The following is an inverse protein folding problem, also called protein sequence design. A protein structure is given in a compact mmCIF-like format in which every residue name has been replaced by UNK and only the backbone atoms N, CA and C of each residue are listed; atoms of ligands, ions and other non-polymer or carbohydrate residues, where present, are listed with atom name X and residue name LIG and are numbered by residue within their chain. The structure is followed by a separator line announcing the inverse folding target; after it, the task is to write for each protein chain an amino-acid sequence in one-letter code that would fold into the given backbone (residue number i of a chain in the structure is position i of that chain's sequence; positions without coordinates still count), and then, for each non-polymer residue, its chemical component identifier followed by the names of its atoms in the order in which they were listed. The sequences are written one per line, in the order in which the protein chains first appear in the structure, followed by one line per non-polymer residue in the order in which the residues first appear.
data_IF_798996708930
#
_entry.id   IF_798996708930
#
_cell.length_a   1.000
_cell.length_b   1.000
_cell.length_c   1.000
_cell.angle_alpha   90.00
_cell.angle_beta   90.00
_cell.angle_gamma   90.00
#
_symmetry.space_group_name_H-M   'P 1'
#
loop_
_entity.id
_entity.type
_entity.pdbx_description
1 polymer ?
#
# COMPACT_ATOMS: atom_id res chain seq x y z
N UNK A 1 20.92 -5.15 -3.48
CA UNK A 1 19.83 -5.37 -4.49
C UNK A 1 19.55 -3.70 -5.12
N UNK A 2 19.67 -3.08 -3.54
CA UNK A 2 19.25 -1.09 -4.27
C UNK A 2 20.37 -0.34 -3.42
N UNK A 3 21.31 -0.62 -3.68
CA UNK A 3 22.55 0.18 -3.50
C UNK A 3 22.71 1.54 -4.12
N UNK A 4 22.66 2.60 -3.76
CA UNK A 4 22.07 3.83 -4.63
C UNK A 4 21.42 4.62 -4.80
N UNK A 5 20.01 3.36 -4.78
CA UNK A 5 18.58 3.58 -4.83
C UNK A 5 18.16 4.53 -3.95
N UNK A 6 16.88 5.57 -4.69
CA UNK A 6 16.44 6.29 -4.03
C UNK A 6 14.97 5.47 -3.28
N UNK A 7 13.97 5.31 -2.71
CA UNK A 7 12.70 4.84 -2.00
C UNK A 7 12.14 5.70 -1.72
N UNK A 8 10.99 6.18 -1.90
CA UNK A 8 10.24 6.61 -0.96
C UNK A 8 9.25 6.33 -0.09
N UNK A 9 8.85 6.11 0.85
CA UNK A 9 7.96 5.53 2.03
C UNK A 9 6.74 5.84 2.56
N UNK A 10 5.43 5.77 2.19
CA UNK A 10 4.43 6.61 2.52
C UNK A 10 4.10 5.75 3.82
N UNK A 11 3.79 6.28 4.66
CA UNK A 11 3.02 5.95 6.01
C UNK A 11 3.79 4.45 6.67
N UNK A 12 4.93 5.16 6.93
CA UNK A 12 5.94 3.87 7.12
C UNK A 12 6.56 3.89 8.79
N UNK A 13 5.69 4.67 9.47
CA UNK A 13 6.13 4.84 11.01
C UNK A 13 5.49 3.44 11.68
N UNK A 14 4.72 2.47 10.97
CA UNK A 14 4.55 1.15 11.55
C UNK A 14 3.85 0.03 10.66
N UNK A 15 3.83 -1.31 10.97
CA UNK A 15 3.39 -2.09 10.26
C UNK A 15 3.92 -2.66 8.86
N UNK A 16 3.49 -2.22 7.78
CA UNK A 16 3.46 -2.60 6.53
C UNK A 16 4.67 -2.50 6.26
N UNK A 17 4.33 -0.69 6.25
CA UNK A 17 5.30 0.48 5.58
C UNK A 17 6.82 0.46 6.23
N UNK A 18 6.40 0.77 7.50
CA UNK A 18 8.21 0.19 8.50
C UNK A 18 9.23 -0.60 7.98
N UNK A 19 7.97 -2.02 7.88
CA UNK A 19 8.72 -3.14 7.28
C UNK A 19 9.19 -3.04 5.98
N UNK A 20 8.62 -2.64 5.11
CA UNK A 20 8.96 -1.95 3.37
C UNK A 20 9.92 -1.06 3.50
N UNK A 21 9.91 -0.12 4.76
CA UNK A 21 11.19 1.02 4.36
C UNK A 21 12.70 0.63 4.84
N UNK A 22 12.15 -0.55 6.44
CA UNK A 22 13.59 -1.35 6.94
C UNK A 22 14.37 -2.36 6.12
N UNK A 23 13.39 -2.74 5.31
CA UNK A 23 13.77 -4.10 3.98
C UNK A 23 14.69 -3.32 2.60
N UNK A 24 14.15 -2.04 2.45
CA UNK A 24 15.01 -1.21 1.29
C UNK A 24 16.04 -0.79 2.02
N UNK A 25 16.40 -0.44 3.33
CA UNK A 25 17.54 -0.12 3.87
C UNK A 25 18.49 -1.19 3.94
N UNK A 26 18.00 -2.43 4.54
CA UNK A 26 18.77 -3.21 4.32
C UNK A 26 19.42 -3.87 3.06
N UNK A 27 19.13 -3.61 2.14
CA UNK A 27 18.97 -4.16 1.08
C UNK A 27 20.03 -2.70 -0.05
N UNK A 28 20.53 -2.08 0.84
CA UNK A 28 21.05 -0.65 0.11
C UNK A 28 20.99 0.26 -0.32
N UNK A 29 19.33 0.55 -0.42
CA UNK A 29 18.58 2.08 -0.39
C UNK A 29 18.61 2.87 0.25
N UNK A 30 18.41 4.36 -0.21
CA UNK A 30 18.03 5.09 0.51
C UNK A 30 17.25 5.61 0.57
N UNK A 31 16.51 5.70 2.10
CA UNK A 31 14.63 5.72 2.09
C UNK A 31 14.23 7.13 2.91
N UNK A 32 13.37 7.28 1.75
CA UNK A 32 12.95 8.56 2.44
C UNK A 32 11.05 8.44 2.62
N UNK A 33 11.21 8.44 4.21
CA UNK A 33 9.49 8.71 4.54
C UNK A 33 8.65 9.64 4.80
N UNK A 34 7.76 9.84 5.15
CA UNK A 34 6.39 10.28 5.04
C UNK A 34 5.30 9.82 6.11
N UNK A 35 5.12 10.27 7.20
CA UNK A 35 4.21 9.72 8.15
C UNK A 35 3.31 11.01 9.15
N UNK A 36 2.35 10.97 9.38
CA UNK A 36 1.95 12.12 10.62
C UNK A 36 2.71 11.80 11.80
N UNK A 37 2.94 10.59 12.30
CA UNK A 37 4.33 10.44 12.96
C UNK A 37 5.40 9.97 13.15
N UNK A 38 5.75 10.37 12.37
CA UNK A 38 7.31 10.12 11.80
C UNK A 38 8.24 11.07 13.12
N UNK A 39 9.18 10.05 13.49
CA UNK A 39 10.60 10.14 14.18
C UNK A 39 11.61 10.47 12.98
N UNK A 40 11.84 9.56 12.39
CA UNK A 40 12.93 9.75 11.56
C UNK A 40 12.60 9.62 10.04
N UNK A 41 11.66 10.82 10.17
CA UNK A 41 11.20 10.93 8.22
C UNK A 41 10.29 12.59 8.33
N UNK A 42 10.49 12.70 7.22
CA UNK A 42 9.14 13.91 7.27
C UNK A 42 7.98 13.42 8.22
N UNK A 43 7.36 14.35 8.79
CA UNK A 43 6.28 14.71 9.76
C UNK A 43 5.13 15.49 9.18
N UNK A 44 3.89 15.15 8.32
CA UNK A 44 3.01 15.89 7.50
C UNK A 44 1.84 14.83 7.12
N UNK A 45 0.41 15.19 7.21
CA UNK A 45 -0.70 14.93 6.92
C UNK A 45 -0.81 14.87 4.98
N UNK A 46 -0.84 13.85 4.73
CA UNK A 46 -1.39 13.81 3.47
C UNK A 46 -2.35 13.73 2.69
N UNK A 47 -2.94 14.15 3.30
CA UNK A 47 -4.79 14.85 3.37
C UNK A 47 -4.08 16.36 2.27
N UNK A 48 -3.11 16.45 3.41
CA UNK A 48 -2.40 18.37 2.82
C UNK A 48 -1.99 18.73 1.67
N UNK A 49 -1.95 18.86 0.47
CA UNK A 49 -1.17 19.24 -0.21
C UNK A 49 -0.56 19.84 -0.40
N UNK A 50 0.01 21.11 0.50
CA UNK A 50 1.18 21.66 0.73
C UNK A 50 2.63 20.70 1.62
N UNK A 51 1.57 19.76 2.12
CA UNK A 51 2.75 18.90 2.86
C UNK A 51 3.15 17.93 1.79
N UNK A 52 2.33 17.48 0.99
CA UNK A 52 3.24 16.85 -0.17
C UNK A 52 3.66 17.29 -1.43
N UNK A 53 3.68 18.51 -1.59
CA UNK A 53 4.42 19.27 -1.68
C UNK A 53 6.33 19.69 -1.26
N UNK A 54 5.83 20.26 0.01
CA UNK A 54 7.12 20.51 0.86
C UNK A 54 8.27 18.75 1.16
N UNK A 55 7.31 17.76 0.90
CA UNK A 55 7.75 16.65 1.02
C UNK A 55 8.72 16.22 -0.15
N UNK A 56 7.76 16.38 -1.22
CA UNK A 56 8.39 16.17 -2.39
C UNK A 56 9.68 17.22 -3.24
N UNK A 57 9.43 18.24 -2.86
CA UNK A 57 11.14 19.40 -3.15
C UNK A 57 12.15 18.76 -1.95
N UNK A 58 11.36 18.41 -0.77
CA UNK A 58 13.08 17.87 0.59
C UNK A 58 13.62 16.57 -0.48
N UNK A 59 12.95 15.53 -1.01
CA UNK A 59 13.49 14.39 -1.63
C UNK A 59 14.58 15.12 -2.70
N UNK A 60 13.89 15.63 -3.50
CA UNK A 60 14.38 16.57 -4.96
C UNK A 60 15.32 17.19 -4.83
N UNK A 61 15.44 17.93 -3.92
CA UNK A 61 16.76 18.84 -3.34
C UNK A 61 18.30 18.03 -2.64
N UNK A 62 17.43 16.82 -1.71
CA UNK A 62 18.37 16.27 -1.49
C UNK A 62 19.17 15.08 -2.26
N UNK A 63 18.07 14.62 -2.96
CA UNK A 63 18.42 13.76 -4.33
C UNK A 63 18.55 13.33 -5.48
N UNK A 64 17.69 14.74 -5.76
CA UNK A 64 17.87 14.92 -7.53
C UNK A 64 16.83 13.73 -8.50
N UNK A 65 16.33 12.53 -7.53
CA UNK A 65 15.44 11.50 -8.10
C UNK A 65 14.83 10.65 -7.56
N UNK A 66 13.96 10.13 -8.24
CA UNK A 66 13.53 8.70 -7.17
C UNK A 66 13.65 7.97 -8.48
N UNK A 67 13.80 6.14 -7.35
CA UNK A 67 13.93 5.16 -7.97
C UNK A 67 12.49 4.72 -7.90
N UNK A 68 11.97 4.66 -6.62
CA UNK A 68 10.54 4.12 -6.04
C UNK A 68 9.58 4.73 -5.10
N UNK A 69 8.75 4.67 -5.62
CA UNK A 69 7.75 4.98 -4.67
C UNK A 69 6.72 3.79 -3.98
N UNK A 70 6.55 3.71 -3.05
CA UNK A 70 5.58 2.94 -2.27
C UNK A 70 4.43 3.99 -1.44
N UNK A 71 3.63 3.52 -2.52
CA UNK A 71 1.75 4.20 -1.77
C UNK A 71 1.90 3.60 -0.96
N UNK A 72 1.96 3.20 0.73
CA UNK A 72 1.25 2.75 1.63
C UNK A 72 0.68 3.29 2.77
N UNK A 73 0.41 4.87 2.78
CA UNK A 73 -0.10 4.97 3.57
C UNK A 73 -1.64 4.62 3.77
N UNK A 74 -2.28 4.51 5.18
CA UNK A 74 -3.69 4.13 5.37
C UNK A 74 -4.41 4.53 5.53
N UNK A 75 -5.63 4.88 4.42
CA UNK A 75 -7.02 5.95 4.61
C UNK A 75 -7.68 5.20 6.24
N UNK A 76 -8.34 6.29 6.29
CA UNK A 76 -9.44 6.12 7.03
C UNK A 76 -10.71 4.77 6.99
N UNK A 77 -11.02 4.27 7.90
CA UNK A 77 -11.91 3.56 7.57
C UNK A 77 -12.84 3.34 8.61
N UNK A 78 -14.31 3.87 8.44
CA UNK A 78 -15.51 4.33 8.50
C UNK A 78 -16.60 3.66 7.53
N UNK A 79 -17.73 3.82 8.26
CA UNK A 79 -19.27 2.82 6.99
C UNK A 79 -20.32 4.16 7.25
N UNK A 80 -20.97 3.80 6.52
CA UNK A 80 -22.30 4.70 6.11
C UNK A 80 -23.18 4.84 7.65
N UNK A 81 -23.13 4.39 8.57
CA UNK A 81 -23.75 4.77 9.71
C UNK A 81 -23.01 5.61 10.63
N UNK A 82 -21.75 5.99 10.38
CA UNK A 82 -20.56 7.05 11.52
C UNK A 82 -19.75 7.72 10.23
N UNK A 83 -19.75 7.32 9.07
CA UNK A 83 -18.99 8.33 8.17
C UNK A 83 -19.73 9.68 7.85
N UNK A 84 -18.94 10.51 8.15
CA UNK A 84 -19.19 12.06 7.55
C UNK A 84 -18.90 12.20 6.46
N UNK A 85 -19.32 13.36 5.42
CA UNK A 85 -18.44 13.23 4.31
C UNK A 85 -16.79 14.13 4.64
N UNK A 86 -16.66 14.99 5.15
CA UNK A 86 -15.50 15.01 5.34
C UNK A 86 -14.63 13.94 5.85
N UNK A 87 -15.04 12.65 6.70
CA UNK A 87 -14.13 11.75 7.11
C UNK A 87 -14.13 10.72 5.33
N UNK A 88 -15.06 10.94 4.92
CA UNK A 88 -15.17 9.82 3.83
C UNK A 88 -14.19 11.04 2.29
N UNK A 89 -14.31 12.10 2.26
CA UNK A 89 -13.29 12.82 1.41
C UNK A 89 -11.45 12.97 1.95
N UNK A 90 -11.41 12.87 3.51
CA UNK A 90 -10.37 12.53 4.07
C UNK A 90 -9.92 11.43 3.29
N UNK A 91 -10.15 10.30 3.92
CA UNK A 91 -10.11 8.73 3.32
C UNK A 91 -9.90 8.50 1.87
N UNK A 92 -10.64 9.29 0.97
CA UNK A 92 -9.68 9.23 -0.43
C UNK A 92 -8.85 10.71 -1.03
N UNK A 93 -8.85 11.26 0.21
CA UNK A 93 -7.44 12.05 0.07
C UNK A 93 -6.19 11.48 -0.09
N UNK A 94 -6.15 10.70 1.50
CA UNK A 94 -5.19 9.62 1.73
C UNK A 94 -5.15 8.26 0.88
N UNK A 95 -6.04 7.68 0.23
CA UNK A 95 -5.46 6.66 -0.31
C UNK A 95 -5.92 6.36 -1.41
N UNK A 96 -6.31 7.87 -2.45
CA UNK A 96 -6.44 7.98 -4.09
C UNK A 96 -5.57 9.44 -4.52
N UNK A 97 -6.04 10.49 -3.75
CA UNK A 97 -5.37 11.77 -4.11
C UNK A 97 -4.00 11.80 -3.61
N UNK A 98 -3.35 11.53 -2.63
CA UNK A 98 -2.02 11.82 -2.26
C UNK A 98 -1.31 10.87 -3.07
N UNK A 99 -1.63 9.55 -3.12
CA UNK A 99 -0.79 8.54 -4.21
C UNK A 99 -0.75 9.14 -5.91
N UNK A 100 -1.58 9.68 -6.11
CA UNK A 100 -1.72 10.20 -7.36
C UNK A 100 -0.64 11.93 -8.00
N UNK A 101 -0.63 12.39 -6.72
CA UNK A 101 -0.21 13.91 -6.45
C UNK A 101 1.59 13.56 -5.98
N UNK A 102 1.81 12.47 -5.53
CA UNK A 102 2.72 12.28 -5.37
C UNK A 102 3.82 11.44 -6.69
N UNK A 103 2.85 10.67 -7.37
CA UNK A 103 3.12 10.37 -8.64
C UNK A 103 3.20 11.62 -9.71
N UNK A 104 2.91 12.63 -10.11
CA UNK A 104 2.73 13.86 -10.15
C UNK A 104 3.91 14.79 -10.24
N UNK A 105 4.02 14.78 -8.84
CA UNK A 105 5.53 15.81 -8.29
C UNK A 105 6.46 15.13 -8.76
N UNK A 106 6.54 13.93 -8.61
CA UNK A 106 8.00 12.57 -8.60
C UNK A 106 8.39 12.72 -10.19
N UNK A 107 7.47 12.73 -11.35
CA UNK A 107 7.00 12.55 -12.52
C UNK A 107 8.14 12.90 -13.42
N UNK A 108 8.75 14.09 -13.59
CA UNK A 108 9.78 14.76 -14.05
C UNK A 108 11.46 14.46 -13.19
N UNK A 109 11.31 13.40 -12.52
CA UNK A 109 12.47 12.83 -11.56
C UNK A 109 12.26 11.41 -11.62
N UNK A 110 11.59 10.99 -11.84
CA UNK A 110 11.59 9.58 -11.78
C UNK A 110 12.80 8.95 -12.91
N UNK A 111 13.76 8.14 -12.08
CA UNK A 111 14.94 7.13 -12.76
C UNK A 111 14.68 6.76 -13.39
N UNK A 112 15.88 6.03 -14.79
CA UNK A 112 15.37 4.69 -15.62
C UNK A 112 15.01 3.77 -14.76
N UNK A 113 14.28 2.87 -15.40
CA UNK A 113 12.97 1.58 -14.81
C UNK A 113 12.72 1.68 -13.65
N UNK A 114 12.20 3.34 -13.10
CA UNK A 114 11.58 3.37 -12.11
C UNK A 114 10.28 2.53 -11.18
N UNK A 115 9.51 2.31 -9.95
CA UNK A 115 8.60 1.65 -9.93
C UNK A 115 7.70 2.42 -9.31
N UNK A 116 6.36 2.20 -9.09
CA UNK A 116 6.05 2.42 -8.14
C UNK A 116 4.51 1.77 -7.70
N UNK A 117 4.77 1.53 -6.59
CA UNK A 117 3.77 -0.14 -5.89
C UNK A 117 3.05 0.62 -5.07
N UNK A 118 1.68 0.33 -5.28
CA UNK A 118 0.60 1.46 -4.54
C UNK A 118 0.18 0.05 -3.60
N UNK A 119 -0.04 0.01 -2.48
CA UNK A 119 -0.69 -0.68 -1.21
C UNK A 119 -1.97 -0.60 -1.34
N UNK A 120 -2.97 -1.45 -1.83
CA UNK A 120 -4.14 -1.78 -1.73
C UNK A 120 -4.61 -2.26 -0.48
N UNK A 121 -5.61 -3.32 -1.11
CA UNK A 121 -6.06 -4.07 0.00
C UNK A 121 -7.23 -5.23 -0.74
N UNK A 122 -7.37 -6.75 -0.54
CA UNK A 122 -8.63 -7.62 -0.65
C UNK A 122 -9.97 -6.93 -0.91
N UNK A 123 -9.89 -5.76 -0.02
CA UNK A 123 -11.10 -4.74 -0.18
C UNK A 123 -11.40 -4.10 -1.03
N UNK A 124 -10.77 -4.22 -2.10
CA UNK A 124 -10.64 -3.52 -3.15
C UNK A 124 -11.80 -4.34 -4.38
N UNK A 125 -12.08 -5.80 -4.06
CA UNK A 125 -13.17 -6.60 -4.16
C UNK A 125 -14.03 -7.16 -3.49
N UNK A 126 -13.78 -6.85 -2.07
CA UNK A 126 -14.57 -7.40 -1.08
C UNK A 126 -14.90 -7.07 -0.11
N UNK A 127 -15.69 -6.63 0.60
CA UNK A 127 -16.56 -6.16 1.67
C UNK A 127 -16.53 -6.78 3.17
N UNK A 128 -16.19 -5.89 4.44
CA UNK A 128 -17.37 -5.80 5.30
C UNK A 128 -18.17 -5.00 5.84
N UNK A 129 -19.43 -5.00 6.31
CA UNK A 129 -20.20 -3.65 6.68
C UNK A 129 -19.10 -2.78 7.62
N UNK A 130 -19.85 -1.29 7.24
CA UNK A 130 -19.21 -0.62 8.02
C UNK A 130 -17.53 -0.35 7.78
N UNK A 131 -16.93 -0.62 6.10
CA UNK A 131 -16.09 0.07 5.67
C UNK A 131 -15.81 0.83 4.49
N UNK A 132 -17.05 1.12 3.95
CA UNK A 132 -16.75 1.85 2.83
C UNK A 132 -16.07 2.93 2.70
N UNK A 133 -15.41 3.96 3.45
CA UNK A 133 -14.52 5.00 2.69
C UNK A 133 -13.60 4.30 2.77
N UNK A 134 -12.79 3.07 3.29
CA UNK A 134 -11.45 2.40 3.00
C UNK A 134 -11.65 1.83 1.93
N UNK A 135 -12.92 0.76 1.66
CA UNK A 135 -13.29 0.28 0.13
C UNK A 135 -13.07 1.23 -0.69
N UNK A 136 -13.87 2.25 -0.84
CA UNK A 136 -13.58 3.27 -2.13
C UNK A 136 -12.45 3.49 -2.46
N UNK A 137 -11.22 3.70 -1.28
CA UNK A 137 -10.50 4.22 -1.42
C UNK A 137 -9.15 3.25 -1.82
N UNK A 138 -9.08 2.25 -1.04
CA UNK A 138 -8.67 1.03 -1.63
C UNK A 138 -8.80 0.53 -3.15
N UNK A 139 -10.30 0.60 -3.61
CA UNK A 139 -11.24 0.28 -5.02
C UNK A 139 -10.25 1.45 -5.90
N UNK A 140 -10.22 2.74 -5.32
CA UNK A 140 -9.68 3.53 -5.99
C UNK A 140 -8.37 3.98 -6.73
N UNK A 141 -7.68 3.25 -5.44
CA UNK A 141 -5.71 2.71 -5.72
C UNK A 141 -5.52 1.65 -6.83
N UNK A 142 -6.18 0.57 -6.72
CA UNK A 142 -6.55 -0.46 -7.55
C UNK A 142 -6.53 0.41 -8.90
N UNK A 143 -7.67 1.05 -9.27
CA UNK A 143 -8.01 1.32 -10.61
C UNK A 143 -6.90 2.76 -11.34
N UNK A 144 -6.70 3.30 -10.12
CA UNK A 144 -5.30 4.53 -10.35
C UNK A 144 -4.12 4.18 -10.63
N UNK A 145 -3.90 2.02 -10.13
CA UNK A 145 -2.54 1.61 -10.67
C UNK A 145 -2.61 1.54 -12.46
N UNK A 146 -3.52 0.97 -12.94
CA UNK A 146 -3.33 0.80 -13.96
C UNK A 146 -3.87 2.25 -15.16
N UNK A 147 -3.79 2.85 -14.47
CA UNK A 147 -4.61 4.74 -15.07
C UNK A 147 -3.03 4.98 -15.11
N UNK A 148 -2.14 4.72 -14.12
CA UNK A 148 -0.93 5.84 -14.40
C UNK A 148 0.30 4.68 -14.61
N UNK A 149 -0.16 3.57 -15.06
CA UNK A 149 1.02 2.58 -15.35
C UNK A 149 0.71 2.29 -17.14
N UNK A 150 -0.51 3.38 -17.71
CA UNK A 150 -0.81 3.49 -19.16
C UNK A 150 -0.20 4.98 -19.35
N UNK A 151 -0.24 5.65 -18.12
CA UNK A 151 -0.16 7.26 -18.33
C UNK A 151 2.06 7.30 -18.45
N UNK A 152 2.42 6.53 -17.60
CA UNK A 152 4.02 6.05 -17.72
C UNK A 152 4.81 5.21 -18.43
N UNK A 153 4.15 4.97 -19.54
CA UNK A 153 4.10 3.98 -20.34
C UNK A 153 5.60 3.80 -21.27
N UNK A 154 6.61 2.58 -21.05
CA UNK A 154 7.97 3.29 -21.25
C UNK A 154 9.13 3.51 -20.37
N UNK A 155 8.17 4.10 -19.00
CA UNK A 155 9.16 5.04 -18.19
C UNK A 155 9.18 4.84 -16.80
N UNK A 156 8.18 4.31 -16.34
CA UNK A 156 7.76 3.75 -14.76
C UNK A 156 6.85 2.57 -15.14
N UNK A 157 7.59 1.82 -14.33
CA UNK A 157 6.18 0.84 -13.72
C UNK A 157 5.43 0.94 -12.42
N UNK A 158 3.80 0.54 -12.53
CA UNK A 158 3.05 1.01 -12.05
C UNK A 158 2.55 -0.62 -11.43
N UNK A 159 2.53 -0.91 -10.23
CA UNK A 159 1.39 -1.70 -9.85
C UNK A 159 1.27 -1.59 -8.44
N UNK A 160 0.03 -2.66 -8.05
CA UNK A 160 -0.20 -2.58 -7.21
C UNK A 160 -0.11 -4.32 -5.95
N UNK A 161 -0.48 -3.65 -4.89
CA UNK A 161 -0.52 -5.35 -3.98
C UNK A 161 -1.60 -5.06 -3.36
N UNK A 162 -2.66 -6.47 -3.52
CA UNK A 162 -3.66 -5.97 -2.51
C UNK A 162 -3.05 -7.72 -1.22
N UNK A 163 -3.00 -7.13 -0.47
CA UNK A 163 -2.95 -7.77 1.11
C UNK A 163 -4.18 -8.42 1.49
N UNK A 164 -4.31 -9.28 2.02
CA UNK A 164 -5.47 -9.93 3.02
C UNK A 164 -5.16 -9.59 4.71
N UNK A 165 -4.94 -10.57 5.76
CA UNK A 165 -5.32 -10.51 6.93
C UNK A 165 -3.36 -10.40 6.94
N UNK A 166 -3.36 -8.79 7.50
CA UNK A 166 -1.61 -9.11 7.85
C UNK A 166 -1.69 -8.82 8.90
N UNK A 167 -1.09 -9.49 9.91
CA UNK A 167 -1.10 -8.80 11.25
C UNK A 167 0.40 -7.46 11.59
N UNK A 168 0.10 -7.07 11.98
CA UNK A 168 1.45 -5.41 12.35
C UNK A 168 1.80 -5.79 13.77
N UNK A 169 1.09 -6.34 14.94
CA UNK A 169 1.41 -6.79 15.81
C UNK A 169 2.21 -7.23 16.97
N UNK A 170 2.03 -8.20 16.15
CA UNK A 170 3.20 -9.39 16.64
C UNK A 170 2.09 -10.58 17.32
N UNK A 171 0.92 -10.61 17.19
CA UNK A 171 -0.12 -11.30 17.41
C UNK A 171 0.06 -13.00 17.57
N UNK A 172 -0.13 -13.94 18.44
CA UNK A 172 -0.03 -14.98 17.96
C UNK A 172 -1.48 -15.77 18.27
N UNK A 173 -1.88 -15.99 16.68
CA UNK A 173 -3.30 -16.48 16.92
C UNK A 173 -3.80 -17.92 16.75
N UNK A 174 -5.01 -18.49 17.76
CA UNK A 174 -5.34 -19.55 17.80
C UNK A 174 -6.62 -20.01 17.04
N UNK A 175 -6.50 -21.38 16.89
CA UNK A 175 -8.10 -21.79 16.28
C UNK A 175 -8.64 -21.26 15.14
N UNK A 176 -10.36 -21.09 14.72
CA UNK A 176 -9.78 -20.41 13.07
C UNK A 176 -9.68 -19.69 12.55
N UNK A 177 -8.84 -18.74 13.62
CA UNK A 177 -8.16 -17.41 13.42
C UNK A 177 -6.51 -17.74 12.69
N UNK A 178 -6.04 -18.51 13.18
CA UNK A 178 -4.88 -18.73 13.21
C UNK A 178 -4.44 -19.84 11.55
N UNK A 179 -5.90 -20.40 10.91
CA UNK A 179 -5.98 -21.25 10.06
C UNK A 179 -6.75 -20.89 8.72
N UNK A 180 -7.66 -20.32 8.77
CA UNK A 180 -8.99 -19.76 7.69
C UNK A 180 -8.11 -19.63 6.64
N UNK A 181 -7.30 -18.93 6.74
CA UNK A 181 -5.96 -18.63 5.67
C UNK A 181 -5.98 -19.90 4.41
N UNK A 182 -5.96 -20.22 3.47
CA UNK A 182 -5.45 -21.27 2.24
C UNK A 182 -4.17 -21.80 3.01
N UNK A 183 -3.28 -20.70 3.33
CA UNK A 183 -1.74 -20.70 3.26
C UNK A 183 -2.03 -21.18 4.75
N UNK A 184 -2.78 -21.30 5.64
CA UNK A 184 -2.41 -22.53 7.40
C UNK A 184 -1.94 -21.16 8.25
N UNK A 185 -1.77 -19.86 7.99
CA UNK A 185 -1.94 -18.64 8.90
C UNK A 185 -2.23 -17.30 7.93
N UNK A 186 -2.30 -16.49 9.31
CA UNK A 186 -2.30 -15.06 9.43
C UNK A 186 -1.10 -14.04 8.41
N UNK A 187 -1.09 -13.55 7.58
CA UNK A 187 -0.02 -13.03 7.00
C UNK A 187 0.72 -12.10 8.12
N UNK A 188 1.79 -11.47 7.50
CA UNK A 188 3.05 -10.46 8.29
C UNK A 188 3.26 -9.50 7.29
N UNK A 189 4.47 -8.74 7.70
CA UNK A 189 4.51 -7.22 7.08
C UNK A 189 5.65 -7.70 5.86
N UNK A 190 6.15 -9.03 6.28
CA UNK A 190 7.14 -9.36 5.46
C UNK A 190 6.50 -9.86 4.07
N UNK A 191 5.47 -10.61 4.46
CA UNK A 191 4.81 -11.25 2.99
C UNK A 191 4.54 -10.21 1.76
N UNK A 192 3.88 -9.08 1.90
CA UNK A 192 4.04 -7.68 1.51
C UNK A 192 5.58 -6.93 1.33
N UNK A 193 6.58 -6.83 2.19
CA UNK A 193 7.45 -6.39 1.65
C UNK A 193 8.32 -7.23 0.82
N UNK A 194 8.44 -8.67 0.67
CA UNK A 194 9.01 -9.28 -0.39
C UNK A 194 8.88 -8.86 -1.80
N UNK A 195 7.13 -8.72 -1.17
CA UNK A 195 6.71 -8.44 -3.23
C UNK A 195 6.91 -6.83 -3.35
N UNK A 196 7.12 -6.13 -2.94
CA UNK A 196 7.06 -4.90 -3.23
C UNK A 196 9.05 -4.90 -2.97
N UNK A 197 9.47 -5.33 -2.52
CA UNK A 197 10.73 -5.29 -3.09
C UNK A 197 11.65 -5.93 -4.61
N UNK A 198 10.41 -7.36 -5.23
CA UNK A 198 10.26 -7.59 -5.79
C UNK A 198 9.89 -7.17 -7.30
N UNK A 199 8.71 -6.35 -7.06
CA UNK A 199 8.02 -5.44 -8.09
C UNK A 199 8.88 -4.35 -8.35
N UNK A 200 10.00 -3.83 -7.22
CA UNK A 200 11.25 -2.65 -7.72
C UNK A 200 11.92 -3.12 -8.06
N UNK A 201 12.53 -4.79 -8.63
CA UNK A 201 13.38 -5.09 -8.94
C UNK A 201 13.30 -5.54 -10.55
N UNK A 202 14.41 -5.55 -11.13
CA UNK A 202 14.73 -5.69 -12.93
C UNK A 202 13.92 -7.00 -13.15
N UNK A 203 13.62 -8.07 -12.16
CA UNK A 203 13.00 -9.43 -12.49
C UNK A 203 11.00 -8.73 -12.40
N UNK A 204 10.63 -8.00 -12.12
CA UNK A 204 9.52 -7.55 -12.86
C UNK A 204 9.38 -6.13 -14.01
N UNK A 205 10.82 -6.98 -14.78
CA UNK A 205 11.09 -5.82 -15.93
C UNK A 205 9.64 -5.78 -16.67
N UNK A 206 8.57 -7.15 -16.97
CA UNK A 206 7.58 -6.93 -17.62
C UNK A 206 6.26 -6.61 -17.17
N UNK A 207 5.98 -6.47 -15.57
CA UNK A 207 4.95 -6.74 -15.05
C UNK A 207 4.59 -4.81 -14.92
N UNK A 208 3.64 -4.73 -15.27
CA UNK A 208 2.79 -2.98 -14.88
C UNK A 208 1.37 -3.20 -14.70
N UNK A 209 0.87 -2.42 -14.38
CA UNK A 209 -0.81 -2.10 -14.37
C UNK A 209 -1.83 -3.33 -13.72
N UNK A 210 -0.71 -4.28 -12.67
CA UNK A 210 -1.37 -5.41 -11.78
C UNK A 210 -1.62 -5.09 -10.69
N UNK A 211 -2.53 -5.78 -10.08
CA UNK A 211 -2.61 -5.92 -9.13
C UNK A 211 -3.13 -7.14 -8.29
N UNK A 212 -2.02 -7.62 -7.71
CA UNK A 212 -1.15 -8.86 -6.98
C UNK A 212 -1.98 -8.97 -5.93
N UNK A 213 -3.03 -10.09 -5.35
CA UNK A 213 -2.91 -10.60 -4.20
C UNK A 213 -2.09 -11.52 -3.46
N UNK A 214 -1.88 -10.51 -2.18
CA UNK A 214 -1.09 -11.20 -1.39
C UNK A 214 -1.90 -11.83 -0.08
N UNK A 215 -2.53 -12.69 0.14
CA UNK A 215 -3.83 -12.94 1.36
C UNK A 215 -3.87 -14.10 1.71
N UNK A 216 -2.92 -15.11 1.23
CA UNK A 216 -2.96 -16.40 1.79
C UNK A 216 -3.95 -17.17 0.97
N UNK A 217 -4.42 -16.86 0.43
CA UNK A 217 -5.70 -17.72 -0.98
C UNK A 217 -7.26 -17.21 -0.48
N UNK A 218 -7.31 -16.30 0.54
CA UNK A 218 -8.47 -15.81 1.75
C UNK A 218 -9.21 -15.51 0.03
N UNK A 219 -8.95 -14.67 -0.62
CA UNK A 219 -9.74 -14.29 -1.73
C UNK A 219 -10.30 -15.14 -2.59
N UNK A 220 -9.75 -16.28 -2.68
CA UNK A 220 -10.34 -17.74 -3.70
C UNK A 220 -10.62 -18.70 -2.89
N UNK A 221 -10.90 -19.04 -1.60
CA UNK A 221 -11.84 -19.94 -0.88
C UNK A 221 -13.20 -19.43 -0.99
N UNK A 222 -13.80 -20.62 -1.51
CA UNK A 222 -15.21 -20.35 -1.25
C UNK A 222 -16.39 -21.51 -0.06
N UNK A 223 -17.07 -20.51 0.68
CA UNK A 223 -17.30 -21.00 1.83
C UNK A 223 -19.08 -20.99 2.00
N UNK A 224 -19.55 -22.35 1.99
CA UNK A 224 -20.45 -22.55 2.45
C UNK A 224 -21.49 -22.18 3.73
N UNK A 225 -22.56 -22.34 4.26
CA UNK A 225 -22.95 -22.23 5.40
C UNK A 225 -22.82 -23.82 6.40
N UNK A 226 -22.31 -23.92 7.18
CA UNK A 226 -21.60 -25.41 8.14
C UNK A 226 -20.78 -25.49 7.63
N UNK A 227 -19.99 -25.34 6.28
CA UNK A 227 -18.28 -25.64 6.06
C UNK A 227 -17.59 -25.71 7.04
N UNK A 228 -16.30 -26.15 7.38
CA UNK A 228 -15.33 -25.89 8.11
C UNK A 228 -16.20 -25.40 9.95
N UNK A 229 -17.51 -25.26 10.13
CA UNK A 229 -17.66 -25.01 11.24
C UNK A 229 -17.69 -23.90 11.20
N UNK A 230 -17.88 -22.86 9.74
CA UNK A 230 -18.48 -21.58 9.44
C UNK A 230 -20.26 -21.74 9.78
N UNK A 231 -20.77 -20.57 10.64
CA UNK A 231 -22.12 -20.50 10.51
C UNK A 231 -22.09 -18.93 10.82
N UNK A 232 -23.13 -19.05 9.88
CA UNK A 232 -23.76 -17.57 9.20
C UNK A 232 -24.45 -17.16 11.06
N UNK A 233 -24.42 -16.10 11.75
CA UNK A 233 -24.92 -15.98 12.41
C UNK A 233 -26.45 -14.77 11.90
N UNK A 234 -27.27 -14.75 11.99
CA UNK A 234 -28.16 -14.24 11.23
C UNK A 234 -28.78 -13.58 12.37
N UNK A 235 -28.70 -11.44 12.29
CA UNK A 235 -28.87 -10.73 13.33
C UNK A 235 -30.27 -10.68 13.52
#
# INVERSE_FOLDING_TARGET
MFTGKIAVVTGASRGIGKCIAEEFRKNGAVVCTISRTSEDGFAGDLAQKEVLEAFADSVIDQYGHVDYLVNNALPLMKGIDSCTYEEFQYALSVGVTAPFYLAKLFAPYFAEDASIVNISSSRDRMSQPQTESYTAAKGGIAALTHALAVSFSGKVRVNSISPGWIDTNGITYEGPDAVQQPAGRVGNPMDIANMVLYLCSDKAGFITGENICIDGGMTKQMIYHGDNGWLLQIP
#
